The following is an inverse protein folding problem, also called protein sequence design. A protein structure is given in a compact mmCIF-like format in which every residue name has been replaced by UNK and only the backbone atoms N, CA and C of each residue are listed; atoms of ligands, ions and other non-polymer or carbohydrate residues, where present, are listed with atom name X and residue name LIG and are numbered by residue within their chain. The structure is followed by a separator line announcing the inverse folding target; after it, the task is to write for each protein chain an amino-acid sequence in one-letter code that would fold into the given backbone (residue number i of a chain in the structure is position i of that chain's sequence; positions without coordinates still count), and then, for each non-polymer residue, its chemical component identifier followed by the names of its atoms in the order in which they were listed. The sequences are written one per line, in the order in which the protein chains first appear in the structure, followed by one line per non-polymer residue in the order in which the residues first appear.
data_IF_160133507898
#
_entry.id   IF_160133507898
#
_cell.length_a   1.000
_cell.length_b   1.000
_cell.length_c   1.000
_cell.angle_alpha   90.00
_cell.angle_beta   90.00
_cell.angle_gamma   90.00
#
_symmetry.space_group_name_H-M   'P 1'
#
loop_
_entity.id
_entity.type
_entity.pdbx_description
1 polymer ?
#
# COMPACT_ATOMS: atom_id res chain seq x y z
N UNK A 1 1.69 -16.91 28.00
CA UNK A 1 1.97 -16.13 26.41
C UNK A 1 3.82 -15.20 26.81
N UNK A 2 3.23 -14.24 27.30
CA UNK A 2 4.54 -13.29 27.38
C UNK A 2 5.65 -13.87 28.15
N UNK A 3 5.94 -14.75 29.02
CA UNK A 3 6.70 -15.34 29.48
C UNK A 3 7.43 -16.63 29.11
N UNK A 4 6.53 -17.66 27.65
CA UNK A 4 6.91 -18.06 26.96
C UNK A 4 7.75 -16.57 25.37
N UNK A 5 7.69 -16.27 25.66
CA UNK A 5 8.06 -14.90 24.81
C UNK A 5 9.60 -14.43 25.40
N UNK A 6 9.28 -14.61 26.45
CA UNK A 6 10.54 -13.82 27.20
C UNK A 6 11.79 -14.96 27.45
N UNK A 7 11.35 -16.47 27.04
CA UNK A 7 12.22 -17.48 27.08
C UNK A 7 12.94 -17.61 25.48
N UNK A 8 12.02 -16.84 24.72
CA UNK A 8 12.41 -16.68 23.41
C UNK A 8 13.25 -15.14 22.93
N UNK A 9 13.74 -14.28 24.18
CA UNK A 9 13.84 -13.05 24.07
C UNK A 9 12.78 -11.83 23.47
N UNK A 10 12.12 -12.50 23.11
CA UNK A 10 10.76 -11.99 21.94
C UNK A 10 10.12 -10.88 22.95
N UNK A 11 10.07 -10.72 24.42
CA UNK A 11 9.31 -9.68 25.49
C UNK A 11 9.51 -8.47 25.25
N UNK A 12 8.97 -7.67 24.00
CA UNK A 12 9.02 -6.30 23.78
C UNK A 12 7.89 -5.46 23.82
N UNK A 13 7.93 -4.43 23.82
CA UNK A 13 6.80 -3.49 24.06
C UNK A 13 5.64 -3.72 24.43
N UNK A 14 5.30 -5.04 25.01
CA UNK A 14 3.94 -5.40 25.74
C UNK A 14 3.95 -5.97 27.09
N UNK A 15 3.05 -5.46 28.09
CA UNK A 15 2.70 -5.82 29.24
C UNK A 15 1.24 -6.89 29.08
N UNK A 16 0.85 -7.46 30.11
CA UNK A 16 0.33 -8.07 30.20
C UNK A 16 -1.32 -7.65 29.96
N UNK A 17 -1.54 -6.26 30.62
CA UNK A 17 -2.49 -5.29 30.74
C UNK A 17 -3.07 -4.50 29.25
N UNK A 18 -1.38 -4.49 28.47
CA UNK A 18 -1.49 -3.99 26.70
C UNK A 18 -2.29 -5.05 25.91
N UNK A 19 -1.97 -6.19 26.39
CA UNK A 19 -2.79 -7.55 25.54
C UNK A 19 -4.23 -7.59 26.17
N UNK A 20 -3.98 -7.61 27.13
CA UNK A 20 -5.71 -8.30 27.35
C UNK A 20 -6.77 -6.50 27.28
N UNK A 21 -6.33 -5.71 27.19
CA UNK A 21 -6.59 -3.90 27.10
C UNK A 21 -7.11 -4.38 25.30
N UNK A 22 -6.20 -4.79 24.74
CA UNK A 22 -6.28 -5.39 23.16
C UNK A 22 -5.49 -3.96 22.27
N UNK A 23 -4.83 -3.41 22.59
CA UNK A 23 -3.86 -2.31 22.46
C UNK A 23 -3.02 -2.68 21.12
N UNK A 24 -4.04 -2.10 19.87
CA UNK A 24 -3.73 -2.67 18.89
C UNK A 24 -2.28 -2.37 18.07
N UNK A 25 -1.42 -1.25 18.56
CA UNK A 25 -0.23 -0.61 18.29
C UNK A 25 0.75 -1.84 18.81
N UNK A 26 1.19 -1.82 20.30
CA UNK A 26 1.25 -2.72 20.65
C UNK A 26 1.46 -3.97 20.57
N UNK A 27 0.15 -4.37 20.32
CA UNK A 27 0.15 -5.98 19.64
C UNK A 27 0.71 -6.21 18.86
N UNK A 28 0.79 -5.25 17.85
CA UNK A 28 1.38 -5.44 16.34
C UNK A 28 2.78 -5.68 16.04
N UNK A 29 3.11 -4.26 17.16
CA UNK A 29 5.13 -4.61 17.48
C UNK A 29 5.07 -5.81 18.01
N UNK A 30 4.52 -6.02 19.18
CA UNK A 30 4.90 -7.97 19.77
C UNK A 30 5.23 -8.57 18.56
N UNK A 31 3.75 -9.17 17.95
CA UNK A 31 3.72 -10.35 17.28
C UNK A 31 4.89 -9.61 15.67
N UNK A 32 5.38 -8.53 15.00
CA UNK A 32 5.94 -8.20 14.07
C UNK A 32 7.55 -8.30 14.79
N UNK A 33 7.81 -8.30 16.52
CA UNK A 33 9.01 -8.32 16.75
C UNK A 33 9.51 -10.33 16.95
N UNK A 34 8.24 -11.08 17.29
CA UNK A 34 8.67 -12.21 16.67
C UNK A 34 8.29 -12.51 16.12
N UNK A 35 8.00 -12.51 14.73
CA UNK A 35 8.04 -12.74 13.83
C UNK A 35 9.78 -12.87 12.94
N UNK A 36 10.09 -11.53 13.31
CA UNK A 36 11.59 -11.17 12.64
C UNK A 36 12.67 -11.79 13.48
N UNK A 37 12.35 -12.00 14.51
CA UNK A 37 12.78 -12.94 15.78
C UNK A 37 12.93 -14.59 15.11
N UNK A 38 11.89 -14.71 14.97
CA UNK A 38 11.65 -16.41 14.89
C UNK A 38 10.70 -16.88 13.69
N UNK A 39 10.74 -16.26 12.50
CA UNK A 39 10.25 -16.79 11.61
C UNK A 39 9.29 -17.98 10.88
N UNK A 40 9.91 -18.93 11.31
CA UNK A 40 9.55 -20.36 11.36
C UNK A 40 9.80 -21.01 9.69
N UNK A 41 10.35 -20.17 9.43
CA UNK A 41 10.83 -20.31 7.78
C UNK A 41 11.49 -21.11 6.92
N UNK A 42 12.06 -21.63 6.33
CA UNK A 42 13.01 -22.17 5.76
C UNK A 42 13.92 -21.00 4.75
N UNK A 43 15.14 -21.21 5.30
CA UNK A 43 15.58 -20.24 4.34
C UNK A 43 16.04 -20.71 2.45
N UNK A 44 15.68 -20.08 1.83
CA UNK A 44 16.17 -20.93 0.60
C UNK A 44 17.60 -21.32 0.17
N UNK A 45 18.23 -21.45 -0.62
CA UNK A 45 19.92 -22.17 -0.72
C UNK A 45 20.45 -21.03 -0.98
N UNK A 46 20.02 -20.11 -1.81
CA UNK A 46 20.50 -19.03 -2.86
C UNK A 46 20.55 -17.41 -1.42
N UNK A 47 21.33 -17.78 -0.92
CA UNK A 47 21.33 -16.41 -0.01
C UNK A 47 21.55 -14.82 -0.95
N UNK A 48 21.34 -14.83 -2.20
CA UNK A 48 20.70 -13.52 -2.92
C UNK A 48 19.28 -13.16 -2.56
N UNK A 49 19.05 -12.67 -1.13
CA UNK A 49 18.26 -11.67 -0.85
C UNK A 49 18.54 -10.15 -1.57
N UNK A 50 18.11 -10.26 -2.03
CA UNK A 50 17.79 -8.59 -2.57
C UNK A 50 16.55 -8.13 -1.62
N UNK A 51 16.91 -7.09 -0.91
CA UNK A 51 15.37 -7.05 -0.26
C UNK A 51 14.96 -5.77 -1.25
N UNK A 52 15.18 -5.67 -1.99
CA UNK A 52 14.46 -4.72 -3.65
C UNK A 52 13.53 -5.65 -4.06
N UNK A 53 13.83 -6.79 -4.21
CA UNK A 53 13.23 -8.12 -4.60
C UNK A 53 12.17 -8.79 -4.01
N UNK A 54 12.31 -8.19 -2.84
CA UNK A 54 11.17 -8.82 -1.27
C UNK A 54 10.14 -8.03 -1.65
N UNK A 55 9.84 -6.65 -1.87
CA UNK A 55 8.34 -6.00 -2.51
C UNK A 55 8.08 -5.98 -3.83
N UNK A 56 8.70 -6.80 -5.03
CA UNK A 56 8.48 -7.29 -6.10
C UNK A 56 8.66 -5.69 -6.62
N UNK A 57 9.10 -4.50 -6.28
CA UNK A 57 8.51 -3.17 -6.62
C UNK A 57 10.48 -2.95 -7.56
N UNK A 58 9.87 -1.97 -8.32
CA UNK A 58 11.45 -1.45 -8.85
C UNK A 58 11.60 -0.56 -8.24
N UNK A 59 13.02 0.19 -8.21
CA UNK A 59 13.49 1.87 -7.73
C UNK A 59 12.46 2.81 -8.34
N UNK A 60 11.92 2.44 -9.65
CA UNK A 60 11.07 3.70 -10.08
C UNK A 60 9.46 3.62 -9.05
N UNK A 61 8.93 2.60 -9.60
CA UNK A 61 7.66 2.41 -9.00
C UNK A 61 7.90 2.85 -7.26
N UNK A 62 8.82 2.22 -6.34
CA UNK A 62 9.03 3.07 -5.40
C UNK A 62 8.94 4.50 -5.09
N UNK A 63 9.86 4.95 -6.36
CA UNK A 63 9.88 6.48 -5.98
C UNK A 63 8.55 7.29 -6.45
N UNK A 64 8.05 6.96 -7.41
CA UNK A 64 6.73 7.60 -7.88
C UNK A 64 5.35 7.33 -6.84
N UNK A 65 5.32 5.88 -6.09
CA UNK A 65 4.36 5.49 -5.20
C UNK A 65 4.88 6.69 -3.97
N UNK A 66 5.76 6.97 -4.01
CA UNK A 66 6.00 7.61 -2.58
C UNK A 66 6.24 9.61 -2.82
N UNK A 67 6.73 9.70 -4.56
CA UNK A 67 6.34 11.10 -4.52
C UNK A 67 4.68 10.84 -4.58
N UNK A 68 3.74 9.98 -5.36
CA UNK A 68 2.24 10.59 -5.51
C UNK A 68 1.97 10.44 -4.33
N UNK A 69 1.92 9.57 -3.22
CA UNK A 69 1.86 9.40 -1.76
C UNK A 69 1.74 10.75 -0.61
N UNK A 70 3.13 11.46 -0.93
CA UNK A 70 3.95 12.59 -0.43
C UNK A 70 3.14 13.93 -0.38
N UNK A 71 2.01 13.55 -1.97
CA UNK A 71 1.42 15.16 -2.35
C UNK A 71 -0.49 14.75 -1.45
N UNK A 72 -0.77 13.75 -0.78
CA UNK A 72 -1.64 13.86 -0.04
C UNK A 72 -3.23 12.75 -0.72
N UNK A 73 -2.69 12.01 -1.83
CA UNK A 73 -3.40 11.33 -2.87
C UNK A 73 -4.57 10.15 -1.65
N UNK A 74 -5.76 10.15 -2.29
CA UNK A 74 -6.45 9.31 -1.61
C UNK A 74 -7.50 8.36 -2.52
N UNK A 75 -6.94 7.09 -2.74
CA UNK A 75 -6.30 6.23 -0.91
C UNK A 75 -4.89 6.25 -1.22
N UNK A 76 -4.10 5.38 -0.39
CA UNK A 76 -2.63 5.40 -0.33
C UNK A 76 -2.62 4.45 -1.28
N UNK A 77 -1.65 4.90 -1.81
CA UNK A 77 -0.78 3.69 -3.06
C UNK A 77 0.00 3.24 -2.63
N UNK A 78 -0.28 1.83 -2.65
CA UNK A 78 0.38 0.81 -2.04
C UNK A 78 0.81 -0.13 -3.15
N UNK A 79 0.51 -0.42 -4.33
CA UNK A 79 0.93 -0.73 -5.65
C UNK A 79 0.51 0.22 -6.69
N UNK A 80 1.52 0.53 -7.57
CA UNK A 80 0.92 1.05 -8.60
C UNK A 80 0.32 0.89 -9.64
N UNK A 81 0.45 -0.65 -9.97
CA UNK A 81 0.22 -1.21 -11.19
C UNK A 81 -1.35 -1.47 -10.65
N UNK A 82 -1.80 -2.12 -9.82
CA UNK A 82 -3.31 -2.13 -9.51
C UNK A 82 -4.06 -0.78 -9.04
N UNK A 83 -3.49 -0.08 -8.00
CA UNK A 83 -4.08 1.48 -7.55
C UNK A 83 -4.16 2.20 -8.54
N UNK A 84 -3.79 2.49 -9.51
CA UNK A 84 -3.82 3.46 -10.42
C UNK A 84 -4.88 2.80 -11.75
N UNK A 85 -5.15 1.57 -11.85
CA UNK A 85 -6.07 0.79 -12.40
C UNK A 85 -7.57 1.58 -12.99
N UNK A 86 -7.77 2.52 -12.06
CA UNK A 86 -9.43 3.19 -12.02
C UNK A 86 -8.68 4.81 -12.78
N UNK A 87 -7.93 5.40 -12.46
CA UNK A 87 -7.31 6.80 -13.50
C UNK A 87 -7.91 7.42 -12.43
N UNK A 88 -8.21 7.18 -11.12
CA UNK A 88 -9.30 8.43 -10.11
C UNK A 88 -7.68 8.89 -9.49
N UNK A 89 -7.17 8.49 -9.07
CA UNK A 89 -5.47 8.96 -7.99
C UNK A 89 -4.45 10.10 -9.14
N UNK A 90 -4.52 9.53 -10.74
CA UNK A 90 -4.34 10.20 -11.45
C UNK A 90 -5.27 11.73 -11.88
N UNK A 91 -5.90 12.00 -11.94
CA UNK A 91 -6.71 12.80 -11.69
C UNK A 91 -6.82 14.01 -10.56
N UNK A 92 -6.77 13.52 -9.47
CA UNK A 92 -6.15 14.18 -7.85
C UNK A 92 -4.62 15.00 -8.15
N UNK A 93 -3.68 13.60 -9.00
CA UNK A 93 -1.99 14.54 -9.27
C UNK A 93 -2.63 15.74 -10.49
N UNK A 94 -3.77 15.43 -11.21
CA UNK A 94 -3.62 16.54 -12.53
C UNK A 94 -3.95 18.06 -11.82
N UNK A 95 -4.99 18.18 -10.50
CA UNK A 95 -5.40 19.01 -9.76
C UNK A 95 -4.46 19.68 -8.95
N UNK A 96 -3.63 18.40 -8.06
CA UNK A 96 -2.32 19.29 -7.46
C UNK A 96 -1.20 19.73 -8.48
N UNK A 97 -1.12 19.75 -9.80
CA UNK A 97 -0.17 20.52 -10.77
C UNK A 97 -1.07 21.27 -11.13
N UNK A 98 -2.12 21.78 -10.74
CA UNK A 98 -2.79 22.85 -11.50
C UNK A 98 -3.55 22.81 -13.09
N UNK A 99 -3.65 21.30 -13.52
CA UNK A 99 -4.45 21.43 -14.32
C UNK A 99 -5.82 20.68 -14.09
N UNK A 100 -6.70 21.59 -14.53
CA UNK A 100 -8.59 21.11 -14.69
C UNK A 100 -8.52 19.99 -14.78
N UNK A 101 -9.18 19.65 -13.98
CA UNK A 101 -9.78 18.21 -14.07
C UNK A 101 -11.71 18.62 -14.25
N UNK A 102 -12.64 17.94 -15.34
CA UNK A 102 -13.76 17.82 -15.37
C UNK A 102 -14.53 16.69 -14.26
N UNK A 103 -14.51 17.03 -13.21
CA UNK A 103 -15.20 15.76 -12.65
C UNK A 103 -16.44 14.88 -12.77
N UNK A 104 -17.47 16.11 -13.55
CA UNK A 104 -18.65 15.57 -14.11
C UNK A 104 -18.35 14.15 -15.18
N UNK A 105 -17.34 14.12 -15.92
CA UNK A 105 -16.55 13.31 -17.08
C UNK A 105 -15.99 12.38 -16.34
N UNK A 106 -15.78 11.76 -14.70
CA UNK A 106 -15.33 10.93 -14.04
C UNK A 106 -16.15 10.26 -13.28
N UNK A 107 -16.05 8.93 -13.71
CA UNK A 107 -16.72 7.73 -13.30
C UNK A 107 -15.88 7.24 -11.71
N UNK A 108 -16.57 7.16 -10.51
CA UNK A 108 -15.91 7.01 -9.01
C UNK A 108 -16.87 5.13 -9.04
N UNK A 109 -16.12 4.43 -8.05
CA UNK A 109 -16.66 3.86 -7.39
C UNK A 109 -17.73 3.63 -6.16
N UNK A 110 -18.49 2.39 -6.17
CA UNK A 110 -18.52 1.05 -6.61
C UNK A 110 -18.64 1.18 -8.05
N UNK A 111 -17.87 0.26 -8.64
CA UNK A 111 -18.32 0.12 -10.35
C UNK A 111 -19.18 -1.36 -10.10
N UNK A 112 -19.99 -1.16 -10.93
CA UNK A 112 -21.23 -2.01 -11.65
C UNK A 112 -20.37 -3.62 -12.00
N UNK A 113 -20.41 -4.87 -11.34
CA UNK A 113 -19.79 -6.07 -11.68
C UNK A 113 -20.01 -5.86 -13.31
N UNK A 114 -20.51 -5.78 -13.80
CA UNK A 114 -20.99 -5.52 -15.63
C UNK A 114 -20.90 -4.27 -16.13
N UNK A 115 -19.80 -4.26 -16.58
CA UNK A 115 -19.75 -2.61 -17.28
C UNK A 115 -18.43 -1.92 -16.54
N UNK A 116 -17.92 -2.43 -15.55
CA UNK A 116 -16.98 -1.15 -14.40
C UNK A 116 -15.62 -1.20 -15.16
N UNK A 117 -15.15 -2.77 -15.78
CA UNK A 117 -14.07 -2.68 -16.49
C UNK A 117 -14.26 -1.00 -17.45
N UNK A 118 -15.26 -0.99 -18.00
CA UNK A 118 -15.44 0.10 -19.43
C UNK A 118 -15.35 1.43 -18.89
N UNK A 119 -16.44 1.21 -17.20
CA UNK A 119 -15.84 2.94 -16.55
C UNK A 119 -14.54 3.18 -16.24
N UNK A 120 -13.75 2.44 -15.90
CA UNK A 120 -12.77 2.74 -15.87
C UNK A 120 -11.59 2.98 -16.96
N UNK A 121 -12.07 2.23 -17.97
CA UNK A 121 -11.19 2.65 -19.85
C UNK A 121 -11.52 4.21 -19.72
N UNK A 122 -12.88 4.30 -19.92
CA UNK A 122 -13.57 5.45 -19.67
C UNK A 122 -12.65 6.85 -18.86
N UNK A 123 -12.45 6.58 -17.49
CA UNK A 123 -11.62 7.69 -16.49
C UNK A 123 -10.03 7.54 -17.59
N UNK A 124 -9.48 6.15 -18.04
CA UNK A 124 -8.38 6.31 -17.66
C UNK A 124 -7.68 7.06 -19.58
N UNK A 125 -8.74 6.79 -20.26
CA UNK A 125 -8.83 7.56 -21.76
C UNK A 125 -8.92 9.38 -21.45
N UNK A 126 -9.73 9.43 -20.57
CA UNK A 126 -9.81 10.95 -20.09
C UNK A 126 -8.59 11.59 -19.32
N UNK A 127 -7.88 10.79 -18.86
CA UNK A 127 -6.59 11.10 -18.54
C UNK A 127 -5.50 11.46 -18.88
N UNK A 128 -5.59 10.40 -19.92
CA UNK A 128 -4.73 10.21 -20.98
C UNK A 128 -4.74 11.51 -21.94
N UNK A 129 -6.28 12.15 -22.36
CA UNK A 129 -6.20 13.23 -23.08
C UNK A 129 -5.82 14.40 -22.24
N UNK A 130 -6.26 14.25 -21.25
CA UNK A 130 -6.06 15.57 -20.29
C UNK A 130 -4.19 15.57 -20.02
N UNK A 131 -3.84 14.85 -20.31
CA UNK A 131 -1.84 14.52 -20.38
C UNK A 131 -1.44 14.73 -21.95
N UNK A 132 -2.17 15.32 -23.03
CA UNK A 132 -1.52 15.19 -24.35
C UNK A 132 -1.83 17.04 -24.65
N UNK A 133 -2.46 17.61 -23.61
CA UNK A 133 -2.69 19.17 -23.79
C UNK A 133 -1.45 20.08 -23.25
#
# INVERSE_FOLDING_TARGET
MLQQADKLGCKQFVTPTDVVAGNPKLNIAFVANLFNTYPALQKPKNNSYDFSLLEGESKEERTFRNWMNSLGVTPYINHLYSDLADGLVIFQLYEMIRVPVEWSHVNKPPYPALGGNMKKIENCNYAVELGKT
#
